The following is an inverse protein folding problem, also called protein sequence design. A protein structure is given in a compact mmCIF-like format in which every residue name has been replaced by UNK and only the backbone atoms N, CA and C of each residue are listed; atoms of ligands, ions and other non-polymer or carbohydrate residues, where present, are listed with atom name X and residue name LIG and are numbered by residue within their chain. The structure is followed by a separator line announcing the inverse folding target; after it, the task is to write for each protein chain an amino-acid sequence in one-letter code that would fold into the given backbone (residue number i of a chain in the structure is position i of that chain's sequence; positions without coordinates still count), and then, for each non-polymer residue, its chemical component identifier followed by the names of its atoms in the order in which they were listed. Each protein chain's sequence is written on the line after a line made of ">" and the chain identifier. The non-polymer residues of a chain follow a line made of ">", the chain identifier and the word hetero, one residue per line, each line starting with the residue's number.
data_IF_644114536985
#
_entry.id   IF_644114536985
#
_cell.length_a   1.000
_cell.length_b   1.000
_cell.length_c   1.000
_cell.angle_alpha   90.00
_cell.angle_beta   90.00
_cell.angle_gamma   90.00
#
_symmetry.space_group_name_H-M   'P 1'
#
loop_
_entity.id
_entity.type
_entity.pdbx_description
1 polymer ?
#
# COMPACT_ATOMS: atom_id res chain seq x y z
N UNK A 1 27.80 15.98 20.88
CA UNK A 1 27.46 17.50 20.74
C UNK A 1 26.23 17.30 21.66
N UNK A 2 26.32 18.33 23.02
CA UNK A 2 24.59 17.78 23.05
C UNK A 2 24.12 19.50 22.74
N UNK A 3 23.22 19.44 21.86
CA UNK A 3 22.17 20.52 21.06
C UNK A 3 21.61 20.99 22.36
N UNK A 4 21.57 22.25 22.76
CA UNK A 4 21.38 23.28 23.91
C UNK A 4 20.29 23.95 23.37
N UNK A 5 18.82 23.31 23.95
CA UNK A 5 17.51 23.81 23.66
C UNK A 5 17.41 25.26 23.59
N UNK A 6 17.95 25.61 24.20
CA UNK A 6 17.64 27.43 24.17
C UNK A 6 18.31 28.04 22.60
N UNK A 7 18.90 27.09 21.84
CA UNK A 7 19.44 28.01 20.42
C UNK A 7 18.57 27.29 19.71
N UNK A 8 17.70 26.32 19.14
CA UNK A 8 16.61 25.68 19.15
C UNK A 8 15.66 26.40 19.08
N UNK A 9 15.15 27.50 20.80
CA UNK A 9 14.33 27.83 20.54
C UNK A 9 14.12 29.61 19.74
N UNK A 10 15.24 29.96 20.17
CA UNK A 10 15.69 31.37 19.70
C UNK A 10 15.53 30.78 17.82
N UNK A 11 16.21 29.89 17.30
CA UNK A 11 15.98 29.67 15.82
C UNK A 11 14.63 29.74 15.76
N UNK A 12 13.74 28.94 16.41
CA UNK A 12 12.42 28.94 15.89
C UNK A 12 11.56 30.56 16.49
N UNK A 13 11.55 31.00 17.29
CA UNK A 13 11.43 32.35 17.87
C UNK A 13 11.45 33.44 16.29
N UNK A 14 13.09 33.51 15.93
CA UNK A 14 13.24 34.41 14.85
C UNK A 14 13.10 33.83 13.51
N UNK A 15 12.45 32.61 13.23
CA UNK A 15 11.95 32.33 11.89
C UNK A 15 10.42 32.95 12.32
N UNK A 16 9.68 33.14 13.22
CA UNK A 16 8.13 33.22 13.30
C UNK A 16 8.22 34.88 13.26
N UNK A 17 9.19 35.34 14.01
CA UNK A 17 9.28 37.22 13.65
C UNK A 17 9.83 37.62 12.72
N UNK A 18 10.68 37.30 11.43
CA UNK A 18 10.99 36.94 10.58
C UNK A 18 9.57 36.72 9.14
N UNK A 19 9.11 35.34 9.39
CA UNK A 19 7.39 35.31 8.61
C UNK A 19 6.81 36.52 8.70
N UNK A 20 6.68 37.11 10.03
CA UNK A 20 5.64 37.61 10.21
C UNK A 20 5.93 39.44 9.37
N UNK A 21 7.46 39.67 9.33
CA UNK A 21 7.84 40.55 8.26
C UNK A 21 7.47 40.69 7.08
N UNK A 22 7.04 39.33 6.46
CA UNK A 22 6.64 38.88 5.11
C UNK A 22 5.29 38.95 4.56
N UNK A 23 4.84 38.90 6.33
CA UNK A 23 3.61 38.73 6.07
C UNK A 23 3.04 37.23 6.37
N UNK A 24 3.08 36.55 6.54
CA UNK A 24 3.26 34.89 6.88
C UNK A 24 2.67 34.62 8.10
N UNK A 25 2.00 33.51 8.28
CA UNK A 25 1.98 33.37 10.01
C UNK A 25 2.12 31.89 9.94
N UNK A 26 2.83 30.97 10.49
CA UNK A 26 2.79 29.94 11.15
C UNK A 26 1.45 29.08 11.76
N UNK A 27 1.13 27.98 10.84
CA UNK A 27 0.25 27.48 11.75
C UNK A 27 0.84 26.87 12.67
N UNK A 28 0.98 26.84 13.90
CA UNK A 28 1.23 25.97 15.47
C UNK A 28 0.45 24.98 15.55
N UNK A 29 -0.32 24.79 14.79
CA UNK A 29 -1.50 23.06 15.25
C UNK A 29 -0.74 22.39 13.61
N UNK A 30 -0.21 22.99 12.70
CA UNK A 30 0.99 22.08 11.67
C UNK A 30 2.32 21.76 11.88
N UNK A 31 2.59 22.71 12.61
CA UNK A 31 4.44 22.21 13.14
C UNK A 31 4.71 21.83 14.46
N UNK A 32 5.78 20.40 14.71
CA UNK A 32 5.54 19.88 14.89
C UNK A 32 7.15 19.69 15.11
N UNK A 33 7.76 19.73 15.81
CA UNK A 33 9.40 19.05 16.14
C UNK A 33 9.31 18.07 15.98
N UNK A 34 10.45 17.48 15.04
CA UNK A 34 11.61 16.41 14.93
C UNK A 34 12.63 16.28 15.47
N UNK A 35 12.75 15.33 16.54
CA UNK A 35 14.26 15.19 17.49
C UNK A 35 14.52 14.05 17.51
N UNK A 36 15.35 13.77 16.96
CA UNK A 36 16.13 12.15 17.51
C UNK A 36 17.35 12.21 19.02
N UNK A 37 16.69 13.08 19.80
CA UNK A 37 17.66 13.06 20.63
C UNK A 37 16.96 13.42 22.30
N UNK A 38 17.20 13.04 23.00
CA UNK A 38 16.31 13.74 24.36
C UNK A 38 15.10 14.83 24.62
N UNK A 39 13.79 14.47 24.96
CA UNK A 39 12.69 15.61 24.23
C UNK A 39 12.95 16.80 24.91
N UNK A 40 13.35 18.11 24.44
CA UNK A 40 13.18 19.07 25.44
C UNK A 40 12.03 19.78 24.77
N UNK A 41 11.05 20.38 25.39
CA UNK A 41 10.24 21.02 25.58
C UNK A 41 10.16 22.55 24.80
N UNK A 42 9.90 22.88 24.00
CA UNK A 42 9.41 24.31 23.33
C UNK A 42 8.87 24.96 23.34
N UNK A 43 8.74 26.59 23.41
CA UNK A 43 7.60 27.38 23.31
C UNK A 43 7.45 28.14 22.28
N UNK A 44 6.35 28.29 21.20
CA UNK A 44 5.88 29.24 19.73
C UNK A 44 4.95 30.48 20.75
N UNK A 45 5.41 31.67 21.40
CA UNK A 45 4.66 32.32 21.45
C UNK A 45 3.47 32.03 22.74
N UNK A 46 4.40 31.55 23.56
CA UNK A 46 3.72 30.92 24.89
C UNK A 46 3.04 29.16 24.51
N UNK A 47 2.70 29.05 23.51
CA UNK A 47 2.01 27.80 23.12
C UNK A 47 3.35 27.21 22.90
N UNK A 48 3.10 25.74 23.85
CA UNK A 48 3.41 24.62 23.64
C UNK A 48 3.53 23.66 22.13
N UNK A 49 4.68 23.48 21.60
CA UNK A 49 4.84 22.39 19.96
C UNK A 49 4.49 20.98 20.35
N UNK A 50 3.81 20.59 19.77
CA UNK A 50 3.57 19.19 19.53
C UNK A 50 4.56 18.53 19.36
N UNK A 51 5.67 17.67 19.92
CA UNK A 51 6.21 16.77 19.58
C UNK A 51 5.42 15.31 18.60
N UNK A 52 6.30 15.44 17.36
CA UNK A 52 5.74 14.25 16.72
C UNK A 52 6.40 12.61 17.23
N UNK A 53 5.45 11.88 18.00
CA UNK A 53 6.07 10.47 19.09
C UNK A 53 6.58 9.97 17.51
N UNK A 54 8.03 9.55 17.51
CA UNK A 54 8.89 8.91 16.91
C UNK A 54 8.01 7.82 15.89
N UNK A 55 6.77 7.39 16.58
CA UNK A 55 5.83 6.26 15.37
C UNK A 55 5.11 7.04 14.79
N UNK A 56 4.26 8.40 14.86
CA UNK A 56 4.25 9.01 13.77
C UNK A 56 4.69 9.33 12.41
N UNK A 57 5.85 9.84 12.69
CA UNK A 57 6.68 10.28 12.13
C UNK A 57 7.05 9.20 10.99
N UNK A 58 7.42 7.75 11.87
CA UNK A 58 7.74 6.32 10.93
C UNK A 58 6.36 6.18 10.31
N UNK A 59 5.43 6.41 11.22
CA UNK A 59 3.80 5.96 9.94
C UNK A 59 3.91 6.64 8.84
N UNK A 60 4.15 8.01 8.77
CA UNK A 60 4.14 8.81 7.31
C UNK A 60 5.24 8.34 6.49
N UNK A 61 6.25 8.22 7.27
CA UNK A 61 8.02 7.71 6.56
C UNK A 61 7.47 6.30 6.02
N UNK A 62 6.48 5.45 6.60
CA UNK A 62 6.16 4.32 5.84
C UNK A 62 5.71 4.32 4.26
N UNK A 63 4.74 5.59 4.06
CA UNK A 63 4.87 5.05 2.71
C UNK A 63 5.21 6.39 1.88
N UNK A 64 5.91 5.41 0.87
CA UNK A 64 6.68 5.68 -0.10
C UNK A 64 6.04 7.51 -1.13
N UNK A 65 4.68 6.95 -1.07
CA UNK A 65 3.78 8.10 -1.65
C UNK A 65 2.56 8.71 -0.96
N UNK A 66 2.34 9.65 -1.77
CA UNK A 66 1.07 10.41 -1.46
C UNK A 66 -0.04 9.45 -1.46
N UNK A 67 -0.13 8.83 -2.75
CA UNK A 67 -1.05 7.57 -3.06
C UNK A 67 -1.32 6.39 -1.84
N UNK A 68 -0.61 6.00 -1.55
CA UNK A 68 -0.30 5.29 -0.43
C UNK A 68 -0.58 5.60 0.93
N UNK A 69 -0.01 6.83 1.64
CA UNK A 69 -0.92 7.58 2.24
C UNK A 69 -2.01 7.98 2.54
N UNK A 70 -2.68 8.46 1.48
CA UNK A 70 -4.14 8.24 1.23
C UNK A 70 -5.28 6.85 1.46
N UNK A 71 -4.47 6.14 0.39
CA UNK A 71 -4.96 4.84 0.62
C UNK A 71 -5.53 4.38 1.75
N UNK A 72 -4.26 4.58 2.96
CA UNK A 72 -4.33 3.82 4.24
C UNK A 72 -5.26 5.11 5.00
N UNK A 73 -5.36 6.14 5.36
CA UNK A 73 -5.93 6.51 5.71
C UNK A 73 -7.66 6.51 5.37
N UNK A 74 -8.05 6.31 4.02
CA UNK A 74 -9.12 5.72 3.92
C UNK A 74 -9.77 4.49 4.34
N UNK A 75 -9.09 3.46 4.07
CA UNK A 75 -9.24 2.26 4.87
C UNK A 75 -9.18 1.92 5.96
N UNK A 76 -7.99 2.68 6.90
CA UNK A 76 -8.49 3.28 8.57
C UNK A 76 -10.03 4.10 8.73
N UNK A 77 -10.76 5.06 8.41
CA UNK A 77 -11.70 5.63 8.04
C UNK A 77 -12.86 4.93 7.92
N UNK A 78 -13.05 3.63 7.05
CA UNK A 78 -14.26 3.47 6.23
C UNK A 78 -14.24 2.26 7.02
N UNK A 79 -13.26 1.33 7.38
CA UNK A 79 -13.56 -0.44 7.48
C UNK A 79 -13.79 -0.77 6.34
N UNK A 80 -13.63 -0.30 4.96
CA UNK A 80 -13.88 -0.82 3.79
C UNK A 80 -12.76 -1.67 3.13
N UNK A 81 -13.11 -2.83 2.90
CA UNK A 81 -11.94 -3.64 2.36
C UNK A 81 -11.97 -3.24 1.23
N UNK A 82 -10.48 -3.03 0.65
CA UNK A 82 -9.91 -2.71 -0.78
C UNK A 82 -11.05 -3.59 -1.98
N UNK A 83 -11.30 -3.03 -2.80
CA UNK A 83 -12.02 -3.51 -4.12
C UNK A 83 -11.41 -3.95 -4.74
N UNK A 84 -9.72 -3.67 -4.97
CA UNK A 84 -9.03 -4.67 -5.69
C UNK A 84 -8.47 -5.98 -5.01
N UNK A 85 -8.25 -5.77 -3.93
CA UNK A 85 -8.24 -7.30 -3.39
C UNK A 85 -9.45 -7.88 -3.10
N UNK A 86 -10.84 -7.58 -3.31
CA UNK A 86 -12.00 -8.45 -3.27
C UNK A 86 -11.79 -8.76 -4.46
N UNK A 87 -11.94 -8.39 -5.66
CA UNK A 87 -11.65 -8.66 -7.23
C UNK A 87 -10.52 -9.25 -7.00
N UNK A 88 -9.44 -9.25 -6.96
CA UNK A 88 -8.30 -10.60 -6.67
C UNK A 88 -8.78 -11.93 -5.99
N UNK A 89 -9.18 -11.85 -4.96
CA UNK A 89 -10.11 -13.09 -4.26
C UNK A 89 -11.13 -13.30 -5.22
N UNK A 90 -12.07 -12.92 -5.44
CA UNK A 90 -13.08 -13.64 -6.60
C UNK A 90 -12.35 -14.18 -7.38
N UNK A 91 -11.30 -13.74 -8.49
CA UNK A 91 -10.68 -14.50 -9.35
C UNK A 91 -9.96 -15.45 -9.26
N UNK A 92 -9.14 -15.21 -7.65
CA UNK A 92 -8.84 -16.66 -7.15
C UNK A 92 -9.80 -17.96 -6.67
N UNK A 93 -10.94 -17.46 -6.13
CA UNK A 93 -11.43 -18.54 -5.80
C UNK A 93 -12.51 -19.39 -6.83
N UNK A 94 -12.58 -18.23 -8.14
CA UNK A 94 -13.10 -18.78 -9.21
C UNK A 94 -12.22 -20.01 -9.73
N UNK A 95 -11.26 -19.51 -10.27
CA UNK A 95 -9.96 -20.36 -10.39
C UNK A 95 -9.99 -21.68 -9.84
N UNK A 96 -9.95 -22.10 -8.73
CA UNK A 96 -9.97 -23.04 -7.53
C UNK A 96 -11.47 -23.80 -8.03
N UNK A 97 -12.16 -22.71 -7.98
CA UNK A 97 -13.46 -23.30 -8.07
C UNK A 97 -13.98 -24.16 -9.72
N UNK A 98 -13.55 -23.48 -10.66
CA UNK A 98 -12.97 -24.12 -11.92
C UNK A 98 -12.45 -25.42 -12.46
N UNK A 99 -11.23 -25.38 -11.31
CA UNK A 99 -10.20 -26.50 -11.36
C UNK A 99 -10.87 -27.83 -11.01
N UNK A 100 -11.51 -27.71 -9.59
CA UNK A 100 -11.88 -28.73 -8.67
C UNK A 100 -13.46 -29.06 -9.07
N UNK A 101 -13.92 -28.23 -10.09
CA UNK A 101 -15.16 -28.80 -10.71
C UNK A 101 -15.23 -30.62 -11.07
N UNK A 102 -15.76 -31.49 -10.84
CA UNK A 102 -15.60 -32.96 -11.13
C UNK A 102 -16.32 -33.06 -12.29
N UNK A 103 -16.97 -32.18 -12.87
CA UNK A 103 -18.21 -32.27 -14.05
C UNK A 103 -17.34 -31.53 -14.84
N UNK A 104 -17.11 -31.98 -16.27
CA UNK A 104 -16.63 -31.56 -17.47
C UNK A 104 -17.60 -30.59 -17.76
N UNK A 105 -17.50 -29.09 -17.34
CA UNK A 105 -18.12 -28.16 -17.83
C UNK A 105 -17.53 -27.65 -18.95
N UNK A 106 -18.15 -26.79 -20.29
CA UNK A 106 -17.33 -26.29 -21.10
C UNK A 106 -16.89 -25.23 -21.00
N UNK A 107 -16.90 -24.38 -19.87
CA UNK A 107 -16.09 -23.38 -18.77
C UNK A 107 -14.85 -24.12 -18.39
N UNK A 108 -14.40 -25.17 -17.83
CA UNK A 108 -13.57 -25.83 -17.63
C UNK A 108 -11.93 -26.02 -18.76
N UNK A 109 -13.18 -26.72 -19.82
CA UNK A 109 -12.31 -26.76 -21.37
C UNK A 109 -12.16 -25.68 -22.17
N UNK A 110 -12.56 -24.65 -22.20
CA UNK A 110 -12.26 -23.47 -22.65
C UNK A 110 -11.04 -22.62 -22.19
N UNK A 111 -11.44 -22.60 -20.47
CA UNK A 111 -10.17 -22.08 -19.65
C UNK A 111 -9.22 -22.82 -19.62
N UNK A 112 -9.58 -24.02 -19.54
CA UNK A 112 -7.48 -24.85 -19.50
C UNK A 112 -7.11 -24.72 -20.70
N UNK A 113 -7.84 -24.70 -22.24
CA UNK A 113 -7.36 -24.61 -23.23
C UNK A 113 -6.66 -24.16 -23.61
N UNK A 114 -5.21 -24.36 -23.82
CA UNK A 114 -4.20 -23.71 -23.75
C UNK A 114 -3.47 -23.79 -25.51
N UNK A 115 -3.80 -22.84 -26.31
CA UNK A 115 -3.03 -22.26 -27.98
C UNK A 115 -1.67 -22.55 -27.41
N UNK A 116 -1.36 -23.94 -28.13
CA UNK A 116 0.50 -24.10 -28.35
C UNK A 116 1.05 -22.60 -29.17
N UNK A 117 0.06 -22.47 -30.00
CA UNK A 117 0.75 -21.20 -30.79
C UNK A 117 0.72 -20.15 -30.46
N UNK A 118 1.40 -18.78 -29.59
CA UNK A 118 1.14 -17.96 -28.45
C UNK A 118 0.40 -16.82 -29.15
N UNK A 119 0.43 -16.73 -30.35
CA UNK A 119 0.99 -15.15 -31.45
C UNK A 119 -0.98 -14.28 -30.54
N UNK A 120 -0.81 -13.30 -30.18
CA UNK A 120 -1.98 -12.30 -30.23
C UNK A 120 -2.36 -11.38 -31.39
N UNK A 121 -3.10 -11.38 -31.97
CA UNK A 121 -3.57 -10.47 -33.19
C UNK A 121 -3.39 -8.73 -32.46
N UNK A 122 -2.79 -8.55 -33.22
CA UNK A 122 -2.06 -6.38 -33.16
C UNK A 122 -2.87 -5.88 -32.65
N UNK A 123 -2.83 -5.10 -31.25
CA UNK A 123 -3.95 -4.11 -30.70
C UNK A 123 -4.90 -5.10 -29.53
N UNK A 124 -4.29 -6.78 -29.03
CA UNK A 124 -4.50 -6.87 -28.02
C UNK A 124 -3.66 -7.36 -27.19
N UNK A 125 -4.14 -6.64 -25.82
CA UNK A 125 -3.32 -7.00 -24.69
C UNK A 125 -2.52 -7.97 -24.89
N UNK A 126 -1.09 -8.10 -24.16
CA UNK A 126 0.10 -9.37 -24.35
C UNK A 126 -0.51 -10.11 -23.26
N UNK A 127 -1.04 -10.07 -21.59
CA UNK A 127 -1.16 -10.36 -21.05
C UNK A 127 -2.42 -11.27 -20.80
N UNK A 128 -2.97 -11.94 -20.03
CA UNK A 128 -3.85 -12.85 -20.52
C UNK A 128 -4.21 -12.75 -18.84
N UNK A 129 -5.61 -12.98 -18.09
CA UNK A 129 -6.19 -13.67 -16.74
C UNK A 129 -5.28 -14.56 -16.08
N UNK A 130 -4.70 -15.60 -16.79
CA UNK A 130 -4.05 -16.65 -16.15
C UNK A 130 -2.61 -16.37 -16.22
N UNK A 131 -1.72 -15.24 -16.65
CA UNK A 131 -0.59 -14.47 -16.43
C UNK A 131 -0.20 -14.22 -15.01
N UNK A 132 -1.42 -13.78 -14.55
CA UNK A 132 -1.51 -13.34 -13.20
C UNK A 132 -1.08 -14.37 -12.29
N UNK A 133 -1.83 -15.52 -12.65
CA UNK A 133 -1.43 -17.34 -11.72
C UNK A 133 -0.05 -17.91 -12.08
N UNK A 134 0.61 -17.21 -13.54
CA UNK A 134 1.42 -18.42 -14.01
C UNK A 134 2.84 -17.63 -12.77
N UNK A 135 2.38 -16.10 -13.09
CA UNK A 135 3.59 -15.09 -11.85
C UNK A 135 3.76 -15.84 -11.25
N UNK A 136 2.68 -15.55 -10.21
CA UNK A 136 2.56 -15.98 -8.61
C UNK A 136 3.04 -17.44 -8.47
N UNK A 137 2.44 -18.28 -9.07
CA UNK A 137 2.49 -19.82 -8.66
C UNK A 137 3.20 -20.88 -9.82
N UNK A 138 3.98 -20.31 -11.19
CA UNK A 138 4.79 -21.22 -11.78
C UNK A 138 3.47 -21.77 -12.85
N UNK A 139 4.03 -22.78 -13.85
CA UNK A 139 3.27 -23.24 -14.77
C UNK A 139 2.56 -24.21 -14.39
N UNK A 140 3.18 -24.38 -13.23
CA UNK A 140 2.03 -25.96 -12.17
C UNK A 140 0.75 -25.35 -11.69
N UNK A 141 0.38 -24.37 -11.65
CA UNK A 141 -0.69 -23.62 -11.20
C UNK A 141 -1.70 -24.38 -10.97
N UNK A 142 -2.20 -25.32 -12.21
CA UNK A 142 -3.08 -25.87 -12.41
C UNK A 142 -3.02 -27.19 -10.95
N UNK A 143 -2.20 -27.65 -10.76
CA UNK A 143 -2.34 -28.86 -9.80
C UNK A 143 -2.46 -28.43 -8.54
N UNK A 144 -1.32 -27.31 -8.37
CA UNK A 144 -1.94 -26.30 -6.97
C UNK A 144 -3.46 -25.87 -7.10
N UNK A 145 -3.87 -25.31 -7.72
CA UNK A 145 -5.30 -25.38 -7.53
C UNK A 145 -6.39 -26.24 -7.85
N UNK A 146 -6.07 -27.08 -7.91
CA UNK A 146 -6.58 -28.94 -8.01
C UNK A 146 -6.59 -29.22 -6.33
N UNK A 147 -5.54 -28.98 -5.22
CA UNK A 147 -5.99 -29.16 -4.05
C UNK A 147 -6.45 -27.91 -3.35
N UNK A 148 -7.89 -28.12 -2.61
CA UNK A 148 -8.71 -26.87 -2.22
C UNK A 148 -8.00 -26.63 -1.02
N UNK A 149 -7.17 -27.21 -0.76
CA UNK A 149 -6.86 -26.58 0.83
C UNK A 149 -5.50 -25.75 0.66
N UNK A 150 -4.33 -26.27 -0.41
CA UNK A 150 -3.61 -25.36 -0.94
C UNK A 150 -3.77 -24.24 -1.52
N UNK A 151 -4.73 -24.27 -1.90
CA UNK A 151 -5.46 -22.99 -3.38
C UNK A 151 -6.63 -21.82 -1.56
N UNK A 152 -6.46 -22.61 -0.87
CA UNK A 152 -7.74 -21.85 0.19
C UNK A 152 -6.33 -20.89 1.38
N UNK A 153 -5.07 -21.25 1.24
CA UNK A 153 -4.15 -21.18 1.95
C UNK A 153 -3.09 -19.98 1.46
N UNK A 154 -3.33 -19.99 0.15
CA UNK A 154 -2.75 -19.16 -0.83
C UNK A 154 -3.43 -17.91 -1.01
N UNK A 155 -4.68 -17.76 -1.12
CA UNK A 155 -5.65 -16.54 -1.16
C UNK A 155 -5.03 -15.15 -1.09
N UNK A 156 -4.96 -15.09 0.57
CA UNK A 156 -4.38 -13.84 0.96
C UNK A 156 -3.60 -14.25 0.43
N UNK A 157 -1.88 -14.26 0.43
CA UNK A 157 -0.97 -13.85 0.13
C UNK A 157 -1.25 -13.81 -1.48
N UNK A 158 -1.68 -14.13 -2.21
CA UNK A 158 -2.15 -13.58 -3.54
C UNK A 158 -2.75 -12.47 -3.84
N UNK A 159 -3.56 -12.53 -2.83
CA UNK A 159 -4.30 -10.98 -3.15
C UNK A 159 -3.75 -9.54 -2.50
N UNK A 160 -2.50 -9.96 -1.70
CA UNK A 160 -1.82 -9.20 -1.23
C UNK A 160 -0.70 -8.43 -2.18
N UNK A 161 0.24 -9.47 -2.68
CA UNK A 161 1.28 -9.57 -3.83
C UNK A 161 0.50 -8.97 -4.61
N UNK A 162 -0.48 -9.44 -5.13
CA UNK A 162 -0.95 -8.75 -6.59
C UNK A 162 -1.41 -6.64 -6.45
N UNK A 163 -1.91 -6.55 -5.13
CA UNK A 163 -2.33 -5.09 -5.02
C UNK A 163 -0.59 -4.53 -4.78
N UNK A 164 0.25 -5.01 -4.42
CA UNK A 164 1.87 -4.43 -4.06
C UNK A 164 2.10 -4.19 -5.94
N UNK A 165 2.21 -5.33 -6.68
CA UNK A 165 2.53 -5.21 -7.97
C UNK A 165 2.04 -4.34 -9.07
N UNK A 166 0.59 -3.73 -8.46
CA UNK A 166 0.32 -2.95 -9.12
C UNK A 166 0.23 -1.51 -8.72
N UNK A 167 0.48 -1.38 -7.40
CA UNK A 167 0.83 0.17 -7.12
C UNK A 167 2.55 0.44 -7.58
N UNK A 168 3.11 -0.46 -8.17
CA UNK A 168 4.89 -0.59 -8.59
C UNK A 168 4.78 0.15 -10.04
N UNK A 169 3.62 -0.19 -10.47
CA UNK A 169 3.24 0.50 -12.32
C UNK A 169 2.44 1.21 -12.80
#
# INVERSE_FOLDING_TARGET
>A
MEEDPLLLEFMTQSLVERSREVGLEINISKTKMMTNSVPVDITINGQKLDKVPERHGEEHARFETIGQRKKYRHQKKTKVTDILSRIDQLKWRWAGHMLCCKREKWSKQVTVWYPRDGFRSRGRKAKRWEDDLIMTLGPLWTRVAADRQQWKELEEAFAVRHTEIRDIL
#
